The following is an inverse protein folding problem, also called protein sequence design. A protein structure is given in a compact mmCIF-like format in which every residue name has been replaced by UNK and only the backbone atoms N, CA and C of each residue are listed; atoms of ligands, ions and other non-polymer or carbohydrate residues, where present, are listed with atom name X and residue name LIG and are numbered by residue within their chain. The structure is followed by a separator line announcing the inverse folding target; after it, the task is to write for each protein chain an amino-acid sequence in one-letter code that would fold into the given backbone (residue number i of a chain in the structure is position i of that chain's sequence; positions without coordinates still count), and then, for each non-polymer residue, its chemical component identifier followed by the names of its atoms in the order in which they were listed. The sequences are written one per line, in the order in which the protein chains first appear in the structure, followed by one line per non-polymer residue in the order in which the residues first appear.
data_IF_492482666352
#
_entry.id   IF_492482666352
#
_cell.length_a   1.000
_cell.length_b   1.000
_cell.length_c   1.000
_cell.angle_alpha   90.00
_cell.angle_beta   90.00
_cell.angle_gamma   90.00
#
_symmetry.space_group_name_H-M   'P 1'
#
loop_
_entity.id
_entity.type
_entity.pdbx_description
1 polymer ?
#
# COMPACT_ATOMS: atom_id res chain seq x y z
N UNK A 1 -23.92 28.32 -27.37
CA UNK A 1 -23.87 29.51 -28.46
C UNK A 1 -23.99 30.98 -27.14
N UNK A 2 -24.90 30.84 -25.78
CA UNK A 2 -25.05 31.75 -24.91
C UNK A 2 -24.38 31.39 -24.22
N UNK A 3 -23.11 30.60 -23.27
CA UNK A 3 -22.06 30.95 -22.86
C UNK A 3 -21.11 31.54 -22.89
N UNK A 4 -20.88 31.23 -24.38
CA UNK A 4 -19.87 31.63 -24.95
C UNK A 4 -19.73 33.27 -25.17
N UNK A 5 -20.73 33.98 -24.99
CA UNK A 5 -21.02 35.09 -24.80
C UNK A 5 -20.62 35.87 -23.49
N UNK A 6 -21.23 35.12 -22.52
CA UNK A 6 -20.60 35.57 -21.28
C UNK A 6 -19.75 35.39 -20.79
N UNK A 7 -18.62 34.54 -21.11
CA UNK A 7 -17.22 34.59 -20.91
C UNK A 7 -16.40 35.63 -21.90
N UNK A 8 -17.00 36.38 -22.39
CA UNK A 8 -15.96 37.81 -22.95
C UNK A 8 -16.51 38.99 -22.43
N UNK A 9 -17.41 38.84 -21.95
CA UNK A 9 -18.18 40.10 -20.75
C UNK A 9 -17.27 39.88 -20.07
N UNK A 10 -16.77 38.99 -18.92
CA UNK A 10 -15.92 38.62 -17.59
C UNK A 10 -14.59 39.57 -17.51
N UNK A 11 -13.69 38.94 -18.92
CA UNK A 11 -12.22 38.85 -18.94
C UNK A 11 -12.07 40.82 -19.13
N UNK A 12 -13.31 41.77 -19.91
CA UNK A 12 -13.26 43.33 -19.83
C UNK A 12 -13.08 44.16 -18.54
N UNK A 13 -13.45 43.64 -17.18
CA UNK A 13 -13.53 44.68 -16.62
C UNK A 13 -13.18 44.77 -15.33
N UNK A 14 -12.11 43.64 -15.45
CA UNK A 14 -11.32 43.11 -13.64
C UNK A 14 -10.16 43.13 -13.29
N UNK A 15 -9.39 44.60 -13.05
CA UNK A 15 -8.47 45.31 -12.81
C UNK A 15 -8.28 43.99 -11.34
N UNK A 16 -6.69 43.61 -11.17
CA UNK A 16 -5.66 42.97 -10.93
C UNK A 16 -7.09 42.43 -9.66
N UNK A 17 -6.56 40.79 -8.74
CA UNK A 17 -6.25 39.96 -8.20
C UNK A 17 -5.47 38.80 -8.49
N UNK A 18 -5.19 37.79 -8.05
CA UNK A 18 -5.04 36.38 -8.85
C UNK A 18 -6.15 35.55 -8.75
N UNK A 19 -7.15 36.16 -9.11
CA UNK A 19 -8.42 34.98 -9.18
C UNK A 19 -8.20 33.76 -10.07
N UNK A 20 -8.31 32.86 -10.34
CA UNK A 20 -8.42 31.70 -11.26
C UNK A 20 -9.70 31.83 -11.10
N UNK A 21 -10.26 32.35 -12.23
CA UNK A 21 -11.54 31.84 -12.87
C UNK A 21 -11.78 30.28 -13.36
N UNK A 22 -12.36 30.08 -12.71
CA UNK A 22 -12.85 28.67 -13.08
C UNK A 22 -14.45 28.71 -13.17
N UNK A 23 -14.72 28.76 -14.50
CA UNK A 23 -16.47 28.94 -15.26
C UNK A 23 -16.96 27.16 -15.13
N UNK A 24 -17.34 26.53 -14.39
CA UNK A 24 -18.14 24.85 -14.59
C UNK A 24 -19.71 25.87 -14.71
N UNK A 25 -19.78 24.68 -15.75
CA UNK A 25 -21.04 24.40 -16.31
C UNK A 25 -21.45 22.96 -16.00
N UNK A 26 -22.10 23.20 -14.89
CA UNK A 26 -23.16 21.59 -14.59
C UNK A 26 -24.14 21.96 -14.86
N UNK A 27 -25.17 20.49 -16.01
CA UNK A 27 -26.30 20.11 -16.14
C UNK A 27 -26.55 19.36 -15.06
N UNK A 28 -27.39 19.23 -13.86
CA UNK A 28 -28.09 18.76 -12.83
C UNK A 28 -29.74 18.51 -13.35
N UNK A 29 -29.12 16.86 -13.22
CA UNK A 29 -30.30 15.98 -13.07
C UNK A 29 -31.01 15.57 -13.98
N UNK A 30 -31.16 16.12 -15.35
CA UNK A 30 -32.36 16.20 -16.24
C UNK A 30 -32.28 14.90 -16.99
N UNK A 31 -33.17 13.89 -17.71
CA UNK A 31 -32.93 12.65 -18.12
C UNK A 31 -31.93 12.99 -19.74
N UNK A 32 -31.33 12.77 -20.00
CA UNK A 32 -30.36 13.38 -20.87
C UNK A 32 -30.96 12.98 -22.21
N UNK A 33 -31.78 11.47 -22.46
CA UNK A 33 -32.58 11.22 -23.46
C UNK A 33 -33.47 10.21 -23.50
N UNK A 34 -34.17 9.81 -24.07
CA UNK A 34 -35.59 9.09 -24.23
C UNK A 34 -34.86 9.16 -25.98
N UNK A 35 -34.50 7.82 -26.46
CA UNK A 35 -34.54 7.64 -28.16
C UNK A 35 -35.06 6.29 -28.30
N UNK A 36 -36.19 6.34 -29.29
CA UNK A 36 -36.43 5.11 -29.60
C UNK A 36 -36.68 4.86 -31.09
N UNK A 37 -36.02 3.65 -30.99
CA UNK A 37 -36.07 3.10 -32.58
C UNK A 37 -37.10 1.91 -33.21
N UNK A 38 -37.24 2.01 -34.10
CA UNK A 38 -38.01 0.97 -34.99
C UNK A 38 -37.12 0.18 -35.21
N UNK A 39 -36.99 -1.13 -34.75
CA UNK A 39 -36.52 -1.99 -34.59
C UNK A 39 -37.58 -3.35 -35.08
N UNK A 40 -38.71 -2.90 -35.70
CA UNK A 40 -39.84 -4.07 -35.77
C UNK A 40 -39.36 -5.65 -36.45
N UNK A 41 -38.55 -4.87 -37.73
CA UNK A 41 -38.25 -5.99 -38.69
C UNK A 41 -37.68 -6.96 -37.86
N UNK A 42 -36.32 -6.71 -36.96
CA UNK A 42 -35.23 -7.37 -36.54
C UNK A 42 -35.82 -8.33 -35.09
N UNK A 43 -36.41 -7.55 -34.11
CA UNK A 43 -36.74 -7.70 -32.85
C UNK A 43 -38.03 -8.09 -32.73
N UNK A 44 -39.27 -7.85 -33.12
CA UNK A 44 -40.58 -8.16 -33.41
C UNK A 44 -41.01 -6.58 -32.68
N UNK A 45 -40.14 -5.34 -31.98
CA UNK A 45 -41.03 -4.65 -31.28
C UNK A 45 -39.57 -3.19 -31.50
N UNK A 46 -40.26 -2.18 -30.95
CA UNK A 46 -39.58 -0.69 -30.82
C UNK A 46 -38.24 -1.13 -29.93
N UNK A 47 -37.18 -0.19 -30.07
CA UNK A 47 -35.79 0.09 -28.99
C UNK A 47 -36.46 0.76 -28.63
N UNK A 48 -36.12 0.51 -26.82
CA UNK A 48 -36.20 2.37 -26.47
C UNK A 48 -34.65 2.53 -25.62
N UNK A 49 -33.99 3.22 -25.69
CA UNK A 49 -32.93 3.85 -25.03
C UNK A 49 -32.89 5.20 -23.73
N UNK A 50 -33.03 4.93 -22.51
CA UNK A 50 -32.90 5.80 -21.52
C UNK A 50 -31.52 5.86 -20.99
N UNK A 51 -31.13 6.84 -21.30
CA UNK A 51 -29.78 7.49 -20.80
C UNK A 51 -30.29 8.41 -19.79
N UNK A 52 -29.35 8.12 -18.59
CA UNK A 52 -29.56 8.78 -17.00
C UNK A 52 -27.93 9.37 -17.10
N UNK A 53 -27.98 10.39 -16.43
CA UNK A 53 -26.59 10.58 -15.93
C UNK A 53 -26.34 12.15 -15.53
N UNK A 54 -24.93 12.30 -14.90
CA UNK A 54 -24.86 13.22 -15.28
C UNK A 54 -23.44 13.92 -15.80
N UNK A 55 -23.28 14.88 -16.36
CA UNK A 55 -22.21 15.35 -17.16
C UNK A 55 -21.36 17.12 -16.65
N UNK A 56 -20.69 16.54 -16.01
CA UNK A 56 -19.84 18.04 -15.94
C UNK A 56 -18.63 18.11 -16.56
N UNK A 57 -18.79 19.46 -17.45
CA UNK A 57 -17.33 19.72 -18.30
C UNK A 57 -16.75 20.84 -17.54
N UNK A 58 -15.74 20.83 -16.78
CA UNK A 58 -14.91 22.45 -16.35
C UNK A 58 -13.73 22.78 -17.35
N UNK A 59 -13.75 24.18 -17.50
CA UNK A 59 -13.09 24.41 -18.29
C UNK A 59 -11.91 25.13 -17.70
N UNK A 60 -10.99 25.30 -17.06
CA UNK A 60 -9.92 25.95 -16.49
C UNK A 60 -8.58 26.80 -16.90
N UNK A 61 -8.66 27.67 -17.06
CA UNK A 61 -7.30 28.37 -17.66
C UNK A 61 -6.19 29.03 -16.71
N UNK A 62 -5.28 28.63 -16.26
CA UNK A 62 -4.00 29.74 -16.09
C UNK A 62 -2.78 29.86 -17.02
N UNK A 63 -2.32 31.45 -16.69
CA UNK A 63 -1.50 32.27 -16.88
C UNK A 63 -0.93 32.95 -16.05
N UNK A 64 0.43 32.72 -15.88
CA UNK A 64 0.87 33.58 -15.09
C UNK A 64 2.66 33.85 -16.17
N UNK A 65 2.37 35.31 -15.94
CA UNK A 65 3.32 36.42 -16.65
C UNK A 65 4.14 37.33 -15.36
N UNK A 66 5.54 37.17 -15.85
CA UNK A 66 6.22 37.96 -14.95
C UNK A 66 6.55 39.19 -15.69
N UNK A 67 5.94 40.75 -15.47
CA UNK A 67 6.66 41.70 -16.46
C UNK A 67 8.36 42.02 -15.42
N UNK A 68 9.10 42.25 -16.77
CA UNK A 68 10.58 42.53 -16.33
C UNK A 68 11.89 41.75 -16.64
N UNK A 69 11.28 40.15 -16.77
CA UNK A 69 12.25 38.73 -17.41
C UNK A 69 12.92 39.59 -18.48
N UNK A 70 14.39 39.98 -19.01
CA UNK A 70 14.73 40.10 -19.78
C UNK A 70 14.98 38.61 -21.05
N UNK A 71 14.39 38.70 -21.93
CA UNK A 71 14.20 37.63 -22.97
C UNK A 71 15.31 37.34 -24.03
N UNK A 72 15.60 35.98 -23.48
CA UNK A 72 16.95 35.14 -24.53
C UNK A 72 15.79 34.17 -25.59
N UNK A 73 16.26 34.34 -27.02
CA UNK A 73 16.00 33.83 -28.03
C UNK A 73 15.46 32.64 -27.83
N UNK A 74 15.28 31.70 -26.71
CA UNK A 74 15.08 30.21 -26.12
C UNK A 74 14.02 30.53 -25.68
N UNK A 75 13.40 31.36 -25.05
CA UNK A 75 12.31 31.58 -23.96
C UNK A 75 11.71 32.64 -24.40
N UNK A 76 10.46 32.40 -25.24
CA UNK A 76 9.36 33.26 -25.68
C UNK A 76 8.08 32.72 -24.87
N UNK A 77 8.14 33.02 -23.39
CA UNK A 77 6.59 32.99 -22.57
C UNK A 77 5.63 32.94 -23.27
N UNK A 78 4.52 32.26 -23.75
CA UNK A 78 3.51 32.33 -24.80
C UNK A 78 2.23 33.05 -24.04
N UNK A 79 1.46 34.48 -23.67
CA UNK A 79 0.63 34.96 -23.81
C UNK A 79 -0.78 34.60 -23.49
N UNK A 80 -0.53 33.01 -24.32
CA UNK A 80 -1.79 32.38 -24.12
C UNK A 80 -2.03 31.40 -23.12
N UNK A 81 -3.09 31.61 -21.97
CA UNK A 81 -3.33 30.75 -21.28
C UNK A 81 -3.06 28.72 -21.64
N UNK A 82 -2.55 28.33 -20.57
CA UNK A 82 -2.77 26.94 -20.38
C UNK A 82 -4.40 26.02 -20.24
N UNK A 83 -4.87 25.79 -21.36
CA UNK A 83 -6.25 25.39 -20.78
C UNK A 83 -6.60 24.80 -20.31
N UNK A 84 -7.03 23.98 -19.26
CA UNK A 84 -7.24 22.61 -19.01
C UNK A 84 -8.85 22.15 -18.63
N UNK A 85 -9.18 20.69 -19.05
CA UNK A 85 -10.46 20.26 -19.27
C UNK A 85 -10.76 19.43 -18.54
N UNK A 86 -11.57 19.11 -17.44
CA UNK A 86 -11.83 17.96 -16.97
C UNK A 86 -13.01 17.58 -17.13
N UNK A 87 -13.19 16.69 -17.47
CA UNK A 87 -14.52 15.70 -17.30
C UNK A 87 -14.96 14.95 -16.27
N UNK A 88 -16.13 14.89 -16.24
CA UNK A 88 -16.97 14.12 -14.78
C UNK A 88 -18.41 13.67 -15.64
N UNK A 89 -18.23 12.17 -15.93
CA UNK A 89 -19.16 11.62 -16.11
C UNK A 89 -19.71 10.27 -15.67
N UNK A 90 -21.15 10.56 -15.34
CA UNK A 90 -21.60 9.46 -14.66
C UNK A 90 -23.04 9.10 -14.99
N UNK A 91 -23.23 7.90 -15.92
CA UNK A 91 -23.81 7.95 -16.96
C UNK A 91 -24.12 6.53 -16.63
N UNK A 92 -25.77 6.37 -16.97
CA UNK A 92 -25.98 5.02 -16.65
C UNK A 92 -27.07 4.95 -18.24
N UNK A 93 -26.61 3.46 -18.88
CA UNK A 93 -27.15 3.66 -19.95
C UNK A 93 -28.44 2.20 -19.45
N UNK A 94 -29.89 2.38 -20.14
CA UNK A 94 -30.76 1.38 -19.73
C UNK A 94 -31.21 1.00 -21.17
N UNK A 95 -31.57 -0.08 -21.86
CA UNK A 95 -32.67 -0.16 -23.15
C UNK A 95 -33.05 -1.59 -23.13
N UNK A 96 -34.37 -1.23 -23.32
CA UNK A 96 -35.36 -2.04 -23.41
C UNK A 96 -36.38 -2.24 -24.56
N UNK A 97 -35.58 -3.27 -25.25
CA UNK A 97 -36.96 -3.78 -26.57
C UNK A 97 -37.43 -4.59 -26.21
N UNK A 98 -39.29 -4.54 -26.45
CA UNK A 98 -40.58 -5.10 -25.67
C UNK A 98 -40.04 -5.88 -24.42
N UNK A 99 -40.52 -7.04 -24.12
CA UNK A 99 -40.26 -7.56 -22.59
C UNK A 99 -39.10 -8.78 -23.25
N UNK A 100 -38.38 -8.51 -24.24
CA UNK A 100 -37.39 -9.89 -24.56
C UNK A 100 -36.27 -9.11 -24.26
N UNK A 101 -35.75 -7.85 -24.79
CA UNK A 101 -34.75 -7.55 -24.89
C UNK A 101 -34.09 -6.50 -23.69
N UNK A 102 -33.45 -6.39 -22.45
CA UNK A 102 -32.94 -5.48 -21.70
C UNK A 102 -31.24 -5.91 -21.34
N UNK A 103 -31.03 -4.37 -21.61
CA UNK A 103 -29.90 -3.76 -21.31
C UNK A 103 -29.56 -2.97 -19.96
N UNK A 104 -28.97 -3.45 -19.02
CA UNK A 104 -28.79 -2.30 -17.83
C UNK A 104 -27.61 -2.81 -17.35
N UNK A 105 -26.72 -1.78 -16.81
CA UNK A 105 -25.42 -1.85 -15.84
C UNK A 105 -24.04 -2.47 -16.40
N UNK A 106 -24.26 -2.70 -17.67
CA UNK A 106 -23.06 -3.75 -18.48
C UNK A 106 -23.45 -5.49 -18.76
N UNK A 107 -24.74 -5.60 -18.59
CA UNK A 107 -25.50 -6.84 -18.57
C UNK A 107 -26.66 -6.83 -19.40
N UNK A 108 -26.42 -7.59 -20.85
CA UNK A 108 -27.34 -7.28 -21.99
C UNK A 108 -28.35 -8.95 -21.27
N UNK A 109 -29.07 -8.63 -21.69
CA UNK A 109 -30.74 -9.96 -21.29
C UNK A 109 -31.10 -10.08 -22.71
N UNK A 110 -31.74 -11.38 -22.98
CA UNK A 110 -32.22 -11.76 -23.94
C UNK A 110 -33.50 -12.96 -23.35
N UNK A 111 -34.52 -12.89 -23.96
CA UNK A 111 -35.55 -13.85 -23.51
C UNK A 111 -36.38 -14.04 -24.58
N UNK A 112 -35.65 -15.69 -25.07
CA UNK A 112 -36.31 -16.04 -26.27
C UNK A 112 -38.12 -16.05 -26.61
N UNK A 113 -38.39 -16.95 -27.91
CA UNK A 113 -40.18 -16.79 -27.47
C UNK A 113 -40.60 -17.90 -27.11
N UNK A 114 -41.87 -18.44 -26.50
CA UNK A 114 -42.44 -19.31 -26.07
C UNK A 114 -41.85 -20.57 -26.31
N UNK A 115 -41.71 -20.40 -28.03
CA UNK A 115 -41.39 -22.02 -29.12
C UNK A 115 -39.85 -22.06 -29.38
N UNK A 116 -39.47 -21.18 -28.67
CA UNK A 116 -37.87 -20.75 -29.00
C UNK A 116 -37.05 -22.27 -28.77
N UNK A 117 -36.10 -22.19 -29.35
CA UNK A 117 -34.93 -23.35 -28.57
C UNK A 117 -33.80 -23.07 -28.15
N UNK A 118 -33.69 -21.03 -28.35
CA UNK A 118 -33.02 -20.35 -27.01
C UNK A 118 -34.01 -20.39 -26.47
N UNK A 119 -33.89 -20.04 -25.20
CA UNK A 119 -34.85 -19.41 -24.04
C UNK A 119 -34.12 -17.98 -23.35
N UNK A 120 -32.68 -18.10 -23.28
CA UNK A 120 -32.23 -17.05 -22.56
C UNK A 120 -30.96 -17.06 -22.97
N UNK A 121 -30.32 -15.51 -23.69
CA UNK A 121 -29.00 -14.87 -23.54
C UNK A 121 -28.64 -14.38 -22.71
N UNK A 122 -27.79 -14.17 -21.74
CA UNK A 122 -26.92 -13.17 -20.85
C UNK A 122 -26.17 -13.33 -21.08
N UNK A 123 -25.26 -11.58 -21.31
CA UNK A 123 -23.86 -11.33 -21.66
C UNK A 123 -23.70 -10.60 -20.47
N UNK A 124 -22.82 -10.37 -19.72
CA UNK A 124 -22.07 -9.28 -19.03
C UNK A 124 -21.82 -10.25 -17.81
N UNK A 125 -22.04 -9.31 -16.09
CA UNK A 125 -22.34 -10.26 -14.89
C UNK A 125 -23.40 -11.50 -14.80
N UNK A 126 -22.94 -12.20 -14.84
CA UNK A 126 -23.25 -13.81 -14.63
C UNK A 126 -23.07 -14.71 -13.26
N UNK A 127 -24.13 -14.87 -12.61
CA UNK A 127 -23.52 -15.59 -11.71
C UNK A 127 -23.47 -17.24 -12.39
N UNK A 128 -23.04 -18.37 -11.40
CA UNK A 128 -23.13 -19.77 -11.65
C UNK A 128 -24.30 -20.22 -10.55
N UNK A 129 -25.37 -20.87 -11.21
CA UNK A 129 -26.40 -21.94 -10.59
C UNK A 129 -26.74 -23.31 -10.92
N UNK A 130 -25.99 -24.59 -10.59
CA UNK A 130 -26.23 -25.71 -11.11
C UNK A 130 -27.22 -26.07 -10.35
N UNK A 131 -28.60 -26.71 -11.45
CA UNK A 131 -29.72 -27.62 -10.94
C UNK A 131 -28.63 -28.93 -10.15
N UNK A 132 -29.68 -29.31 -9.10
CA UNK A 132 -29.08 -30.33 -8.03
C UNK A 132 -29.19 -31.66 -9.15
N UNK A 133 -28.47 -32.18 -9.82
CA UNK A 133 -28.12 -33.96 -10.26
C UNK A 133 -28.06 -34.39 -9.59
N UNK A 134 -28.31 -35.59 -9.38
CA UNK A 134 -28.37 -36.51 -8.55
C UNK A 134 -26.24 -37.34 -8.19
N UNK A 135 -25.44 -36.67 -8.94
CA UNK A 135 -24.21 -37.01 -8.97
C UNK A 135 -23.46 -35.96 -8.79
N UNK A 136 -23.49 -34.49 -8.40
CA UNK A 136 -23.20 -33.66 -8.12
C UNK A 136 -23.69 -32.85 -7.42
N UNK A 137 -22.95 -32.45 -5.76
CA UNK A 137 -22.99 -32.42 -4.62
C UNK A 137 -22.48 -30.87 -4.43
N UNK A 138 -22.49 -30.00 -5.66
CA UNK A 138 -21.50 -28.65 -5.65
C UNK A 138 -22.33 -27.31 -5.53
N UNK A 139 -23.18 -26.94 -4.26
CA UNK A 139 -23.26 -26.01 -3.84
C UNK A 139 -22.34 -24.91 -4.30
N UNK A 140 -21.66 -24.20 -5.26
CA UNK A 140 -21.14 -23.26 -5.35
C UNK A 140 -21.77 -22.39 -5.68
N UNK A 141 -22.22 -21.13 -5.34
CA UNK A 141 -23.07 -20.23 -6.11
C UNK A 141 -21.51 -19.05 -6.42
N UNK A 142 -21.06 -19.07 -7.63
CA UNK A 142 -20.00 -18.11 -7.92
C UNK A 142 -20.66 -16.62 -7.87
N UNK A 143 -20.42 -16.08 -8.03
CA UNK A 143 -20.82 -14.35 -8.42
C UNK A 143 -20.20 -13.75 -8.55
N UNK A 144 -20.14 -12.99 -9.85
CA UNK A 144 -19.01 -11.71 -10.00
C UNK A 144 -18.21 -12.32 -11.60
N UNK A 145 -18.92 -13.74 -11.96
CA UNK A 145 -18.29 -13.81 -13.57
C UNK A 145 -18.72 -12.83 -14.56
N UNK A 146 -17.36 -12.86 -15.22
CA UNK A 146 -18.06 -12.04 -16.48
C UNK A 146 -17.70 -12.18 -17.66
N UNK A 147 -19.38 -13.21 -18.24
CA UNK A 147 -19.15 -14.30 -19.22
C UNK A 147 -20.62 -13.92 -20.15
N UNK A 148 -20.56 -15.08 -20.93
CA UNK A 148 -21.96 -15.15 -21.61
C UNK A 148 -22.33 -16.62 -21.30
N UNK A 149 -23.82 -16.87 -20.88
CA UNK A 149 -24.72 -17.51 -20.17
C UNK A 149 -25.35 -17.88 -21.31
N UNK A 150 -26.49 -18.92 -22.29
CA UNK A 150 -27.25 -19.54 -23.03
C UNK A 150 -28.23 -20.66 -22.60
N UNK A 151 -29.40 -20.67 -22.37
CA UNK A 151 -30.60 -21.70 -21.76
C UNK A 151 -31.21 -21.75 -23.38
N UNK A 152 -31.04 -23.24 -23.24
CA UNK A 152 -32.57 -23.70 -24.13
C UNK A 152 -32.54 -25.17 -24.15
N UNK A 153 -34.03 -25.29 -25.08
CA UNK A 153 -34.74 -26.30 -24.89
C UNK A 153 -34.95 -27.00 -26.20
N UNK A 154 -34.46 -28.26 -26.12
CA UNK A 154 -34.54 -29.64 -27.43
C UNK A 154 -35.41 -29.96 -27.66
N UNK A 155 -36.85 -29.97 -27.46
CA UNK A 155 -37.81 -31.41 -27.07
C UNK A 155 -37.86 -31.54 -25.13
N UNK A 156 -37.88 -32.38 -25.01
CA UNK A 156 -37.42 -32.64 -23.81
C UNK A 156 -36.10 -32.52 -22.93
N UNK A 157 -34.88 -32.09 -23.78
CA UNK A 157 -33.63 -31.87 -23.39
C UNK A 157 -33.60 -30.52 -22.75
N UNK A 158 -33.21 -30.31 -22.15
CA UNK A 158 -32.85 -28.75 -21.45
C UNK A 158 -31.24 -28.38 -21.85
N UNK A 159 -30.72 -27.65 -21.73
CA UNK A 159 -29.30 -27.22 -21.67
C UNK A 159 -29.46 -25.84 -21.31
N UNK A 160 -27.92 -25.68 -20.63
CA UNK A 160 -27.26 -24.44 -20.22
C UNK A 160 -25.93 -24.45 -20.25
N UNK A 161 -25.32 -23.40 -21.31
CA UNK A 161 -24.02 -23.59 -21.42
C UNK A 161 -23.49 -21.79 -21.33
N UNK A 162 -22.45 -21.84 -19.88
CA UNK A 162 -21.77 -20.78 -19.37
C UNK A 162 -19.94 -20.82 -20.31
N UNK A 163 -19.54 -19.67 -20.59
CA UNK A 163 -18.51 -19.70 -20.86
C UNK A 163 -18.00 -18.00 -20.17
N UNK A 164 -17.20 -17.96 -19.35
CA UNK A 164 -17.15 -16.69 -18.38
C UNK A 164 -15.69 -16.44 -18.15
N UNK A 165 -14.70 -15.69 -18.03
CA UNK A 165 -13.63 -15.46 -17.20
C UNK A 165 -13.76 -14.63 -16.29
N UNK A 166 -12.89 -15.07 -14.91
CA UNK A 166 -12.51 -14.74 -13.58
C UNK A 166 -12.15 -13.26 -13.57
N UNK A 167 -12.69 -12.18 -13.37
CA UNK A 167 -11.98 -11.00 -12.87
C UNK A 167 -11.96 -10.82 -11.29
N UNK A 168 -12.39 -11.49 -10.35
CA UNK A 168 -12.28 -11.30 -8.96
C UNK A 168 -11.31 -12.08 -8.11
N UNK A 169 -10.71 -11.30 -7.80
CA UNK A 169 -9.69 -11.69 -6.72
C UNK A 169 -10.55 -12.38 -5.24
N UNK A 170 -10.92 -13.12 -4.97
CA UNK A 170 -11.54 -13.92 -3.87
C UNK A 170 -11.03 -13.23 -2.74
N UNK A 171 -11.98 -12.23 -2.56
CA UNK A 171 -12.40 -11.62 -1.05
C UNK A 171 -13.39 -12.79 -0.33
N UNK A 172 -12.86 -13.42 0.40
CA UNK A 172 -13.88 -14.71 1.08
C UNK A 172 -13.87 -14.24 2.92
N UNK A 173 -15.13 -13.37 2.77
CA UNK A 173 -15.33 -12.35 3.63
C UNK A 173 -16.32 -13.92 4.22
N UNK A 174 -15.76 -14.64 5.61
CA UNK A 174 -16.56 -15.73 6.36
C UNK A 174 -16.93 -14.66 7.54
N UNK A 175 -18.64 -14.90 7.29
CA UNK A 175 -19.20 -14.32 8.98
C UNK A 175 -19.39 -15.50 9.67
N UNK A 176 -19.01 -15.43 10.73
CA UNK A 176 -19.84 -16.04 12.53
C UNK A 176 -20.12 -15.22 13.10
N UNK A 177 -21.62 -15.15 13.84
CA UNK A 177 -22.12 -14.61 14.75
C UNK A 177 -22.52 -12.58 15.04
N UNK A 178 -22.51 -12.15 13.67
CA UNK A 178 -22.79 -10.66 13.94
C UNK A 178 -21.76 -9.45 13.87
N UNK A 179 -20.59 -10.12 13.68
CA UNK A 179 -19.59 -9.32 13.48
C UNK A 179 -18.93 -9.91 11.88
N UNK A 180 -18.57 -8.38 11.65
CA UNK A 180 -17.45 -8.34 10.21
C UNK A 180 -16.56 -8.80 10.44
N UNK A 181 -15.77 -9.97 9.75
CA UNK A 181 -14.50 -10.51 9.97
C UNK A 181 -13.81 -9.78 8.96
N UNK A 182 -13.09 -8.96 8.80
CA UNK A 182 -11.98 -8.60 7.70
C UNK A 182 -10.42 -9.33 7.85
N UNK A 183 -9.77 -9.74 6.93
CA UNK A 183 -8.74 -10.60 6.46
C UNK A 183 -7.88 -9.89 5.91
N UNK A 184 -6.33 -9.53 6.63
CA UNK A 184 -5.77 -8.85 5.72
C UNK A 184 -3.88 -9.95 5.90
N UNK A 185 -3.81 -9.90 5.00
CA UNK A 185 -2.57 -10.97 4.65
C UNK A 185 -1.48 -10.41 4.14
N UNK A 186 -0.40 -10.70 4.77
CA UNK A 186 0.70 -9.63 4.42
C UNK A 186 1.96 -10.88 4.11
N UNK A 187 2.91 -10.69 3.08
CA UNK A 187 3.85 -11.55 2.74
C UNK A 187 5.11 -11.14 3.84
N UNK A 188 5.75 -12.41 3.75
CA UNK A 188 6.44 -12.13 3.96
C UNK A 188 7.73 -11.04 4.19
N UNK A 189 8.30 -10.89 2.80
CA UNK A 189 9.01 -9.65 1.84
C UNK A 189 8.22 -8.58 2.31
N UNK A 190 7.40 -8.13 2.96
CA UNK A 190 6.48 -7.00 2.63
C UNK A 190 6.51 -6.75 4.30
N UNK A 191 7.31 -6.78 4.71
CA UNK A 191 7.96 -5.76 5.89
C UNK A 191 8.23 -4.32 5.32
N UNK A 192 8.20 -3.62 6.71
CA UNK A 192 8.14 -1.99 6.40
C UNK A 192 9.76 -1.44 6.12
N UNK A 193 9.21 -1.58 4.80
CA UNK A 193 11.12 -0.14 4.53
C UNK A 193 11.09 1.03 4.99
N UNK A 194 12.23 1.57 5.15
CA UNK A 194 12.81 2.82 4.85
C UNK A 194 12.03 3.72 6.43
N UNK A 195 11.59 2.33 7.14
CA UNK A 195 11.26 3.12 8.52
C UNK A 195 12.01 3.19 9.59
N UNK A 196 12.37 1.87 9.94
CA UNK A 196 12.89 1.79 11.13
C UNK A 196 14.69 1.41 10.83
N UNK A 197 15.16 2.22 11.54
CA UNK A 197 16.97 1.71 10.87
C UNK A 197 18.13 1.85 12.80
N UNK A 198 18.74 1.41 12.69
CA UNK A 198 19.67 1.57 13.60
C UNK A 198 20.94 2.71 13.01
N UNK A 199 21.08 3.38 14.11
CA UNK A 199 22.32 4.48 13.86
C UNK A 199 24.07 3.58 13.79
N UNK A 200 23.86 2.41 13.79
CA UNK A 200 25.49 1.77 13.49
C UNK A 200 25.16 0.20 13.92
N UNK A 201 25.78 -0.77 13.58
CA UNK A 201 25.85 -1.72 13.35
C UNK A 201 26.24 -2.45 14.56
N UNK A 202 26.77 -2.16 15.43
CA UNK A 202 26.76 -1.73 17.24
C UNK A 202 25.96 -2.12 17.75
N UNK A 203 24.89 -1.42 17.69
CA UNK A 203 23.08 -1.61 18.28
C UNK A 203 22.37 -2.37 17.59
N UNK A 204 22.63 -2.79 16.51
CA UNK A 204 22.07 -3.85 15.49
C UNK A 204 22.34 -5.31 16.33
N UNK A 205 24.28 -5.50 16.40
CA UNK A 205 24.63 -6.52 17.03
C UNK A 205 24.14 -6.58 18.43
N UNK A 206 23.78 -5.74 19.38
CA UNK A 206 23.05 -5.66 20.82
C UNK A 206 22.09 -5.95 21.01
N UNK A 207 21.11 -6.24 19.53
CA UNK A 207 19.66 -6.25 19.75
C UNK A 207 19.30 -7.53 18.51
N UNK A 208 19.54 -8.65 19.11
CA UNK A 208 19.68 -9.50 17.54
C UNK A 208 18.30 -10.53 18.25
N UNK A 209 17.39 -10.28 19.05
CA UNK A 209 16.57 -10.53 19.29
C UNK A 209 15.53 -9.36 20.14
N UNK A 210 14.17 -8.92 19.79
CA UNK A 210 13.74 -8.13 19.92
C UNK A 210 13.09 -8.26 21.38
N UNK A 211 12.74 -9.61 21.99
CA UNK A 211 11.82 -9.62 23.22
C UNK A 211 13.19 -9.12 24.19
N UNK A 212 14.43 -9.16 24.07
CA UNK A 212 15.14 -9.01 25.17
C UNK A 212 15.42 -7.03 25.79
N UNK A 213 14.65 -6.56 24.62
CA UNK A 213 14.27 -5.20 25.36
C UNK A 213 13.86 -5.36 26.62
N UNK A 214 13.15 -5.91 26.85
CA UNK A 214 12.07 -6.09 28.44
C UNK A 214 12.81 -6.43 29.29
N UNK A 215 14.41 -7.36 29.15
CA UNK A 215 15.10 -7.95 29.89
C UNK A 215 16.44 -7.11 30.69
N UNK A 216 16.37 -5.74 29.53
CA UNK A 216 17.41 -4.83 29.99
C UNK A 216 18.24 -4.88 28.39
N UNK A 217 19.06 -3.82 27.70
CA UNK A 217 19.99 -3.57 27.15
C UNK A 217 21.63 -4.05 27.46
N UNK A 218 22.04 -4.97 26.35
CA UNK A 218 23.14 -5.49 26.46
C UNK A 218 24.23 -3.61 26.41
N UNK A 219 24.01 -3.16 25.63
CA UNK A 219 24.46 -1.88 25.63
C UNK A 219 24.85 -1.31 27.28
N UNK A 220 26.05 -0.55 26.96
CA UNK A 220 26.26 -0.30 28.27
C UNK A 220 25.95 1.47 28.40
N UNK A 221 25.59 2.18 29.63
CA UNK A 221 24.83 3.69 29.74
C UNK A 221 26.11 4.78 29.03
N UNK A 222 27.69 4.48 29.04
CA UNK A 222 28.27 5.24 28.40
C UNK A 222 28.21 5.16 26.49
N UNK A 223 27.84 4.12 26.24
CA UNK A 223 27.54 3.70 24.88
C UNK A 223 25.58 4.40 24.27
N UNK A 224 25.24 4.49 25.45
CA UNK A 224 23.73 5.11 25.00
C UNK A 224 23.70 6.59 23.89
N UNK A 225 23.23 6.93 23.14
CA UNK A 225 22.77 7.83 22.68
C UNK A 225 22.63 9.27 23.12
N UNK A 226 23.30 9.92 23.13
CA UNK A 226 23.00 11.47 23.47
C UNK A 226 21.74 12.51 22.73
N UNK A 227 20.31 12.41 23.47
CA UNK A 227 19.65 12.75 22.48
C UNK A 227 19.57 14.06 22.16
N UNK A 228 20.06 15.08 23.11
CA UNK A 228 20.41 16.21 22.59
C UNK A 228 21.31 16.77 21.86
N UNK A 229 22.30 15.81 21.17
CA UNK A 229 23.13 15.81 19.94
C UNK A 229 22.53 15.15 18.66
N UNK A 230 21.70 14.04 18.35
CA UNK A 230 20.99 13.62 17.52
C UNK A 230 20.36 14.55 16.85
N UNK A 231 20.93 14.38 15.00
CA UNK A 231 20.27 15.38 14.38
C UNK A 231 20.48 14.53 13.05
N UNK A 232 18.98 14.19 12.46
CA UNK A 232 18.90 13.38 11.28
C UNK A 232 18.68 14.19 10.31
N UNK A 233 19.15 13.75 9.06
CA UNK A 233 19.58 14.19 7.86
C UNK A 233 18.54 13.72 6.67
N UNK A 234 17.90 14.17 6.13
CA UNK A 234 17.68 13.60 4.41
C UNK A 234 18.04 14.49 3.31
N UNK A 235 18.28 13.87 2.02
CA UNK A 235 19.29 14.36 0.75
C UNK A 235 17.90 13.67 -0.14
N UNK A 236 16.75 14.57 -0.71
CA UNK A 236 15.88 13.94 -1.81
C UNK A 236 16.56 14.26 -3.37
N UNK A 237 17.79 14.60 -3.05
CA UNK A 237 18.18 14.69 -4.95
C UNK A 237 18.10 16.08 -5.37
N UNK A 238 16.96 17.08 -4.62
CA UNK A 238 15.90 18.12 -5.61
C UNK A 238 16.80 19.34 -4.67
N UNK A 239 17.51 19.61 -5.89
CA UNK A 239 17.98 21.30 -5.78
C UNK A 239 16.93 22.33 -5.36
N UNK A 240 16.05 22.06 -6.06
CA UNK A 240 14.23 23.30 -6.38
C UNK A 240 13.92 23.56 -5.07
N UNK A 241 13.94 22.99 -4.25
CA UNK A 241 13.33 22.87 -3.15
C UNK A 241 14.45 23.20 -1.49
N UNK A 242 15.89 22.95 -2.01
CA UNK A 242 16.83 23.05 -0.97
C UNK A 242 16.75 24.62 -0.17
N UNK A 243 16.69 25.95 -1.24
CA UNK A 243 16.30 26.92 0.03
C UNK A 243 14.79 27.18 0.90
N UNK A 244 14.08 26.46 0.54
CA UNK A 244 13.08 26.59 1.31
C UNK A 244 13.18 25.27 2.53
N UNK A 245 13.70 24.12 2.24
CA UNK A 245 14.07 23.21 3.27
C UNK A 245 15.05 23.14 3.92
N UNK A 246 15.78 24.73 3.95
CA UNK A 246 17.21 25.05 4.57
C UNK A 246 18.11 23.82 4.49
N UNK A 247 18.37 22.93 3.30
CA UNK A 247 19.33 22.60 3.42
C UNK A 247 20.92 22.77 2.78
N UNK A 248 21.79 22.18 3.38
CA UNK A 248 23.19 22.29 3.86
C UNK A 248 23.84 21.38 2.87
N UNK A 249 24.73 21.88 2.62
CA UNK A 249 26.16 21.27 1.75
C UNK A 249 26.69 19.71 2.78
N UNK A 250 26.96 18.24 2.28
CA UNK A 250 27.22 17.70 3.37
C UNK A 250 27.78 16.24 2.46
N UNK A 251 28.97 15.65 3.18
CA UNK A 251 29.31 14.19 2.80
C UNK A 251 28.59 13.22 3.77
N UNK A 252 28.16 12.33 3.59
CA UNK A 252 27.79 11.35 3.90
C UNK A 252 28.49 10.06 4.14
N UNK A 253 28.83 9.91 4.57
CA UNK A 253 29.67 8.44 5.19
C UNK A 253 29.66 6.90 5.92
N UNK A 254 29.61 5.99 4.90
CA UNK A 254 29.03 4.46 5.41
C UNK A 254 29.84 3.76 6.15
N UNK A 255 31.14 4.16 6.19
CA UNK A 255 32.11 3.41 7.15
C UNK A 255 32.68 4.80 7.79
N UNK A 256 32.68 4.57 9.20
CA UNK A 256 32.44 5.62 9.98
C UNK A 256 34.44 5.34 10.73
N UNK A 257 35.13 4.10 10.50
CA UNK A 257 36.40 3.81 10.70
C UNK A 257 37.33 4.47 9.62
N UNK A 258 37.36 4.37 8.44
CA UNK A 258 37.63 4.54 7.13
C UNK A 258 37.09 5.67 6.76
N UNK A 259 37.23 6.72 6.91
CA UNK A 259 36.63 8.24 5.91
C UNK A 259 37.17 8.13 4.54
N UNK A 260 38.26 7.38 3.85
CA UNK A 260 38.67 7.60 2.61
C UNK A 260 38.10 7.42 1.79
N UNK A 261 37.57 8.13 1.00
CA UNK A 261 36.54 8.56 -0.62
C UNK A 261 36.51 7.46 -1.38
N UNK A 262 37.91 6.20 -1.07
CA UNK A 262 38.09 5.68 -2.35
C UNK A 262 37.57 4.45 -2.23
N UNK A 263 36.41 4.05 -1.15
CA UNK A 263 35.33 3.08 -0.61
C UNK A 263 34.32 3.06 -1.70
N UNK A 264 34.30 4.27 -2.22
CA UNK A 264 33.17 4.57 -3.21
C UNK A 264 31.19 4.83 -2.21
N UNK A 265 31.79 4.27 -0.63
CA UNK A 265 30.15 4.00 0.22
C UNK A 265 30.08 5.42 1.04
N UNK A 266 29.88 6.69 0.17
CA UNK A 266 29.44 8.08 0.57
C UNK A 266 28.12 8.60 -0.56
N UNK A 267 27.86 9.57 -0.23
CA UNK A 267 26.62 10.22 -0.64
C UNK A 267 26.88 11.59 -0.43
N UNK A 268 27.01 12.25 -1.80
CA UNK A 268 27.04 13.98 -1.13
C UNK A 268 26.06 14.75 -1.96
N UNK A 269 25.71 16.12 -1.38
CA UNK A 269 24.50 16.69 -1.70
C UNK A 269 24.45 17.87 -1.00
N UNK A 270 23.02 18.27 -0.69
CA UNK A 270 22.12 18.85 0.26
C UNK A 270 20.89 18.44 0.57
N UNK A 271 21.18 18.54 2.73
CA UNK A 271 20.96 17.43 3.18
C UNK A 271 19.89 18.40 4.38
N UNK A 272 18.70 18.20 4.43
CA UNK A 272 18.17 18.76 5.03
C UNK A 272 17.45 17.80 6.31
N UNK A 273 17.68 19.12 7.39
CA UNK A 273 17.72 18.66 8.22
C UNK A 273 15.97 18.01 8.84
N UNK A 274 15.72 16.69 9.81
CA UNK A 274 14.40 16.78 10.09
C UNK A 274 13.94 17.00 11.13
N UNK A 275 13.12 17.27 11.68
CA UNK A 275 12.81 17.92 13.30
C UNK A 275 12.58 16.32 14.34
N UNK A 276 13.14 16.88 15.41
CA UNK A 276 12.92 15.80 16.40
C UNK A 276 11.85 15.55 17.20
N UNK A 277 11.19 16.64 16.97
CA UNK A 277 9.94 16.48 17.67
C UNK A 277 8.46 16.22 16.84
N UNK A 278 8.40 16.03 15.31
CA UNK A 278 7.54 15.60 14.60
C UNK A 278 8.25 14.55 13.42
N UNK A 279 9.62 14.35 13.21
CA UNK A 279 9.31 13.68 11.73
C UNK A 279 10.01 12.38 12.21
N UNK A 280 11.01 11.80 13.21
CA UNK A 280 11.07 10.90 13.97
C UNK A 280 11.47 10.25 15.80
N UNK A 281 11.30 9.09 16.19
CA UNK A 281 11.38 8.90 17.50
C UNK A 281 12.87 8.35 17.40
N UNK A 282 13.37 9.04 18.79
CA UNK A 282 14.70 7.87 18.94
C UNK A 282 14.46 7.10 19.95
N UNK A 283 15.12 5.95 20.28
CA UNK A 283 14.95 4.72 21.04
C UNK A 283 16.80 4.52 21.63
N UNK A 284 17.03 5.57 22.41
CA UNK A 284 18.85 6.08 22.54
C UNK A 284 19.38 5.05 23.56
N UNK A 285 18.93 4.21 24.42
CA UNK A 285 19.41 2.74 24.78
C UNK A 285 19.58 1.43 23.93
N UNK A 286 18.98 1.52 22.51
CA UNK A 286 19.38 0.12 21.39
C UNK A 286 19.76 1.08 20.18
N UNK A 287 20.11 2.72 20.19
CA UNK A 287 20.85 3.55 18.94
C UNK A 287 19.77 2.96 17.88
N UNK A 288 19.07 3.13 17.88
CA UNK A 288 18.01 3.22 16.38
C UNK A 288 16.87 4.40 16.26
N UNK A 289 16.31 4.61 15.30
CA UNK A 289 15.43 5.68 15.36
C UNK A 289 14.12 4.91 14.23
N UNK A 290 12.81 5.61 14.80
CA UNK A 290 12.04 5.57 13.78
C UNK A 290 11.41 6.51 13.24
N UNK A 291 10.99 6.45 11.86
CA UNK A 291 10.50 7.58 11.21
C UNK A 291 9.22 7.85 11.53
N UNK A 292 8.62 8.78 11.16
CA UNK A 292 6.99 8.78 11.31
C UNK A 292 6.49 8.73 9.47
N UNK A 293 7.41 9.04 8.86
CA UNK A 293 7.56 8.69 7.52
C UNK A 293 7.93 8.11 6.58
N UNK A 294 7.63 7.17 5.89
CA UNK A 294 8.41 6.33 5.06
C UNK A 294 9.44 7.22 3.79
N UNK A 295 10.62 6.88 4.13
CA UNK A 295 11.46 7.58 2.91
C UNK A 295 11.82 6.68 1.83
N UNK A 296 11.68 7.59 0.79
CA UNK A 296 11.45 7.04 -0.76
C UNK A 296 13.17 6.35 -0.82
N UNK A 297 12.64 5.37 -1.99
CA UNK A 297 14.09 4.43 -2.13
C UNK A 297 15.11 5.50 -2.55
N UNK A 298 14.88 6.29 -2.91
CA UNK A 298 15.44 6.82 -4.59
C UNK A 298 16.67 8.36 -3.20
N UNK A 299 15.52 8.56 -1.82
CA UNK A 299 16.42 9.27 -0.98
C UNK A 299 17.69 8.79 0.02
N UNK A 300 18.69 9.79 0.42
CA UNK A 300 19.66 9.16 1.53
C UNK A 300 19.36 9.58 2.77
N UNK A 301 19.76 9.05 4.00
CA UNK A 301 19.44 9.63 4.78
C UNK A 301 20.84 9.30 6.12
N UNK A 302 21.22 9.92 6.69
CA UNK A 302 22.21 10.65 7.84
C UNK A 302 22.12 10.61 8.61
N UNK A 303 22.94 10.74 9.67
CA UNK A 303 22.86 11.31 11.13
C UNK A 303 24.39 12.07 11.86
N UNK A 304 24.03 12.75 12.56
CA UNK A 304 24.79 13.60 13.29
C UNK A 304 24.37 13.21 14.79
N UNK A 305 25.56 12.36 15.83
CA UNK A 305 25.68 12.53 17.42
C UNK A 305 26.36 11.88 18.15
N UNK A 306 26.46 12.31 19.00
CA UNK A 306 27.38 11.61 20.36
C UNK A 306 26.83 10.92 21.68
N UNK A 307 27.70 9.41 21.83
CA UNK A 307 27.40 8.20 22.96
C UNK A 307 27.27 9.40 24.17
N UNK A 308 26.85 9.02 25.36
CA UNK A 308 26.86 9.72 26.60
C UNK A 308 28.51 9.65 26.79
N UNK A 309 29.65 8.63 26.45
CA UNK A 309 30.95 8.38 26.67
C UNK A 309 31.51 9.26 26.12
N UNK A 310 31.19 10.06 25.42
CA UNK A 310 31.78 11.30 24.32
C UNK A 310 32.13 10.75 22.93
N UNK A 311 32.24 9.87 22.56
CA UNK A 311 31.97 9.28 21.18
C UNK A 311 31.19 9.98 20.08
N UNK A 312 31.77 11.02 19.04
CA UNK A 312 31.36 11.17 18.04
C UNK A 312 31.18 11.04 16.72
N UNK A 313 30.20 11.17 16.06
CA UNK A 313 29.42 10.64 14.71
C UNK A 313 28.91 11.54 14.19
N UNK A 314 29.68 12.29 12.79
CA UNK A 314 29.25 13.60 12.16
C UNK A 314 29.52 14.58 12.63
N UNK A 315 29.66 15.52 11.89
CA UNK A 315 30.17 17.19 12.67
C UNK A 315 29.19 18.06 11.25
N UNK A 316 28.62 19.44 11.71
CA UNK A 316 28.86 20.88 11.23
C UNK A 316 29.51 21.63 11.46
N UNK A 317 31.07 21.18 11.96
CA UNK A 317 31.83 22.38 12.29
C UNK A 317 32.25 23.35 10.66
N UNK A 318 32.30 22.32 10.12
CA UNK A 318 32.90 22.80 8.47
C UNK A 318 31.83 22.45 7.88
N UNK A 319 31.43 23.36 6.60
CA UNK A 319 30.80 23.23 5.03
C UNK A 319 32.17 22.53 4.78
N UNK A 320 31.77 21.41 3.62
CA UNK A 320 30.46 20.51 3.58
C UNK A 320 30.58 19.84 4.82
N UNK A 321 29.34 19.62 5.37
CA UNK A 321 28.99 18.86 6.69
C UNK A 321 29.86 17.41 6.53
N UNK A 322 29.96 16.96 7.80
CA UNK A 322 30.40 15.22 7.75
C UNK A 322 29.44 14.40 8.53
N UNK A 323 28.74 13.33 7.49
CA UNK A 323 27.59 13.19 8.01
C UNK A 323 28.02 11.46 8.08
N UNK A 324 27.36 10.60 9.19
CA UNK A 324 27.16 9.39 9.34
C UNK A 324 26.07 8.65 8.08
N UNK A 325 26.16 8.23 7.03
CA UNK A 325 25.43 7.48 6.28
C UNK A 325 24.68 6.37 7.31
N UNK A 326 23.24 6.30 6.62
CA UNK A 326 22.97 5.24 7.54
C UNK A 326 21.50 4.62 6.39
N UNK A 327 21.40 5.25 5.31
CA UNK A 327 20.65 4.83 4.05
C UNK A 327 20.96 5.68 2.84
N UNK A 328 21.98 4.79 1.93
CA UNK A 328 22.32 5.48 0.46
C UNK A 328 20.83 5.27 -0.27
N UNK A 329 21.20 5.87 -1.35
CA UNK A 329 20.10 6.48 -2.39
C UNK A 329 19.86 5.05 -3.01
N UNK A 330 18.52 4.81 -3.38
CA UNK A 330 18.76 3.10 -3.87
C UNK A 330 19.33 2.50 -3.47
N UNK A 331 19.02 2.09 -2.06
CA UNK A 331 20.29 1.32 -1.49
C UNK A 331 20.12 -0.11 -2.01
N UNK A 332 21.09 -0.87 -1.67
CA UNK A 332 21.36 -2.03 -2.46
C UNK A 332 21.80 -3.12 -1.28
N UNK A 333 21.64 -4.56 -1.45
CA UNK A 333 22.09 -5.68 -0.40
C UNK A 333 23.88 -5.86 -0.41
N UNK A 334 24.56 -5.21 -0.94
CA UNK A 334 25.61 -5.16 -1.41
C UNK A 334 26.38 -3.74 -0.33
N UNK A 335 25.67 -3.22 -0.34
CA UNK A 335 25.75 -1.76 0.61
C UNK A 335 25.98 -1.92 2.26
N UNK A 336 27.17 -1.07 2.91
CA UNK A 336 27.53 -1.36 4.41
C UNK A 336 26.37 -1.35 4.96
N UNK A 337 25.55 -0.34 4.91
CA UNK A 337 24.43 0.11 5.57
C UNK A 337 23.40 -0.19 5.45
N UNK A 338 23.31 -1.77 4.47
CA UNK A 338 21.63 -2.64 3.76
C UNK A 338 21.07 -3.13 4.73
N UNK A 339 22.02 -3.50 6.17
CA UNK A 339 21.90 -4.01 7.40
C UNK A 339 21.02 -2.92 8.20
N UNK A 340 21.22 -1.90 8.74
CA UNK A 340 20.96 -1.05 9.47
C UNK A 340 19.23 -0.69 9.52
N UNK A 341 18.95 -0.68 8.32
CA UNK A 341 17.23 -1.04 7.66
C UNK A 341 16.77 -2.00 8.92
N UNK A 342 15.79 -2.12 9.19
CA UNK A 342 15.13 -3.44 10.08
C UNK A 342 14.05 -3.86 9.12
N UNK A 343 14.45 -5.22 9.29
CA UNK A 343 13.47 -6.40 8.09
C UNK A 343 12.35 -7.51 9.06
N UNK A 344 12.14 -7.09 10.17
CA UNK A 344 11.51 -7.97 10.87
C UNK A 344 10.16 -6.90 11.17
N UNK A 345 9.63 -5.98 10.73
CA UNK A 345 8.28 -4.82 11.41
C UNK A 345 7.71 -5.00 10.02
N UNK A 346 5.95 -5.55 10.77
CA UNK A 346 5.01 -5.31 10.17
C UNK A 346 3.79 -5.03 10.34
N UNK A 347 3.48 -3.76 9.37
CA UNK A 347 2.15 -2.96 9.59
C UNK A 347 1.05 -3.97 9.22
N UNK A 348 0.72 -4.49 10.70
CA UNK A 348 -0.87 -5.22 10.65
C UNK A 348 -2.10 -4.33 10.98
N UNK A 349 -2.19 -3.18 11.32
CA UNK A 349 -2.92 -2.24 11.40
C UNK A 349 -3.26 -1.31 9.97
N UNK A 350 -4.93 -1.92 9.74
CA UNK A 350 -4.99 -0.95 8.60
C UNK A 350 -5.92 0.16 8.72
N UNK A 351 -6.93 -0.20 9.70
CA UNK A 351 -8.01 0.76 9.71
C UNK A 351 -7.82 2.06 10.87
N UNK A 352 -6.72 1.91 11.53
CA UNK A 352 -6.21 2.96 12.55
C UNK A 352 -5.91 4.40 12.37
N UNK A 353 -6.60 5.26 11.74
CA UNK A 353 -5.94 6.70 11.87
C UNK A 353 -5.31 6.72 12.84
N UNK A 354 -4.25 7.79 13.05
CA UNK A 354 -3.51 8.09 13.31
C UNK A 354 -3.88 8.62 14.89
N UNK A 355 -3.81 7.97 15.99
CA UNK A 355 -4.22 8.38 17.28
C UNK A 355 -5.03 7.55 17.98
N UNK A 356 -5.32 5.96 17.50
CA UNK A 356 -6.29 5.42 18.25
C UNK A 356 -5.71 3.78 18.36
N UNK A 357 -5.36 3.56 19.81
CA UNK A 357 -4.90 2.11 19.72
C UNK A 357 -5.91 1.22 19.01
N UNK A 358 -5.26 0.31 18.56
CA UNK A 358 -6.19 -1.00 18.74
C UNK A 358 -6.41 -1.89 20.02
N UNK A 359 -7.69 -2.48 20.18
CA UNK A 359 -7.73 -3.42 21.12
C UNK A 359 -7.04 -5.09 20.46
N UNK A 360 -5.70 -5.14 21.20
CA UNK A 360 -4.71 -6.41 21.25
C UNK A 360 -5.71 -7.94 21.29
N UNK A 361 -6.90 -7.78 21.80
CA UNK A 361 -7.68 -8.91 21.77
C UNK A 361 -8.50 -9.29 20.81
N UNK A 362 -8.81 -8.28 20.42
CA UNK A 362 -10.18 -8.14 18.87
C UNK A 362 -9.21 -8.59 17.55
N UNK A 363 -7.54 -8.74 17.24
CA UNK A 363 -7.05 -9.27 16.30
C UNK A 363 -6.82 -10.96 16.72
N UNK A 364 -6.89 -11.41 15.77
CA UNK A 364 -6.21 -12.97 15.52
C UNK A 364 -5.15 -12.74 14.38
N UNK A 365 -3.99 -13.20 14.66
CA UNK A 365 -2.76 -13.06 14.38
C UNK A 365 -1.98 -14.65 13.65
N UNK A 366 -1.76 -15.01 12.87
CA UNK A 366 -1.06 -16.52 12.36
C UNK A 366 -0.33 -16.28 11.24
N UNK A 367 0.44 -16.97 11.77
CA UNK A 367 1.96 -16.66 10.07
C UNK A 367 1.70 -18.36 9.79
N UNK A 368 1.18 -18.57 8.29
CA UNK A 368 1.21 -19.44 7.57
C UNK A 368 2.28 -19.51 6.36
N UNK A 369 1.86 -20.87 5.82
CA UNK A 369 3.63 -21.29 5.32
C UNK A 369 2.76 -21.60 4.14
N UNK A 370 3.08 -21.24 3.01
CA UNK A 370 2.03 -21.93 1.44
C UNK A 370 2.90 -22.79 1.31
N UNK A 371 2.48 -24.27 0.68
CA UNK A 371 3.02 -25.02 0.03
C UNK A 371 1.82 -25.67 -1.27
N UNK A 372 2.81 -25.24 -2.10
CA UNK A 372 2.42 -26.16 -3.54
C UNK A 372 1.56 -27.06 -3.64
N UNK A 373 -0.09 -27.03 -3.79
CA UNK A 373 -0.50 -28.51 -3.75
C UNK A 373 -1.01 -28.56 -2.87
N UNK A 374 -0.58 -27.98 -1.57
CA UNK A 374 -1.75 -28.31 -0.16
C UNK A 374 -1.85 -27.06 0.34
N UNK A 375 -3.04 -27.22 1.09
CA UNK A 375 -3.70 -25.89 1.65
C UNK A 375 -2.56 -25.03 2.54
N UNK A 376 -2.43 -24.24 2.76
CA UNK A 376 -1.83 -22.84 3.79
C UNK A 376 -1.50 -24.04 5.12
N UNK A 377 -0.03 -24.12 6.04
CA UNK A 377 0.13 -24.54 7.20
C UNK A 377 0.30 -23.81 7.94
N UNK A 378 -0.03 -23.82 9.37
CA UNK A 378 0.14 -23.00 10.43
C UNK A 378 1.24 -23.39 11.47
N UNK A 379 1.95 -24.30 11.58
CA UNK A 379 2.93 -25.35 11.82
C UNK A 379 3.43 -26.15 11.09
N UNK A 380 5.05 -26.61 11.52
CA UNK A 380 5.51 -27.27 11.28
C UNK A 380 5.53 -28.55 12.64
N UNK A 381 6.14 -29.68 12.07
CA UNK A 381 6.82 -30.73 13.22
C UNK A 381 5.76 -30.91 14.89
N UNK A 382 4.52 -29.95 14.77
CA UNK A 382 3.39 -29.77 16.04
C UNK A 382 4.07 -29.00 16.22
N UNK A 383 4.51 -27.79 16.23
CA UNK A 383 4.82 -26.23 16.42
C UNK A 383 4.38 -25.45 15.57
N UNK A 384 3.77 -24.36 16.43
CA UNK A 384 2.96 -23.69 15.31
C UNK A 384 3.92 -22.58 14.99
N UNK A 385 4.07 -21.46 14.01
CA UNK A 385 4.96 -20.96 13.52
C UNK A 385 4.82 -19.61 14.05
N UNK A 386 4.05 -19.27 14.98
CA UNK A 386 3.97 -18.20 15.88
C UNK A 386 4.45 -18.55 17.24
N UNK A 387 5.42 -20.16 17.54
CA UNK A 387 5.94 -20.66 18.13
C UNK A 387 7.59 -20.08 17.85
N UNK A 388 7.40 -20.60 16.28
CA UNK A 388 9.13 -21.10 15.85
C UNK A 388 10.05 -19.69 15.68
N UNK A 389 8.52 -18.69 15.55
CA UNK A 389 9.05 -17.41 15.05
C UNK A 389 8.88 -16.49 16.56
N UNK A 390 8.74 -17.52 17.69
CA UNK A 390 8.78 -17.23 19.05
C UNK A 390 7.66 -16.29 19.46
N UNK A 391 6.98 -15.56 19.21
CA UNK A 391 5.66 -14.90 19.15
C UNK A 391 4.80 -15.25 20.26
N UNK A 392 5.12 -16.79 20.69
CA UNK A 392 3.90 -17.66 21.63
C UNK A 392 5.09 -18.69 22.11
N UNK A 393 5.44 -18.23 23.61
CA UNK A 393 6.43 -18.38 24.47
C UNK A 393 5.60 -19.29 25.37
N UNK A 394 4.22 -18.68 25.43
CA UNK A 394 3.40 -19.21 26.77
C UNK A 394 1.87 -18.62 26.69
N UNK A 395 1.32 -19.32 27.19
CA UNK A 395 -0.16 -19.21 27.69
C UNK A 395 -0.17 -17.36 28.03
N UNK A 396 -1.67 -17.22 28.32
CA UNK A 396 -2.14 -16.48 29.10
C UNK A 396 -1.40 -16.15 30.70
N UNK A 397 -1.31 -17.36 31.39
CA UNK A 397 -0.74 -17.32 32.67
C UNK A 397 1.52 -17.56 32.16
N UNK A 398 1.69 -17.25 33.01
CA UNK A 398 3.43 -17.11 33.03
C UNK A 398 3.95 -18.63 32.82
N UNK A 399 3.38 -19.42 33.48
CA UNK A 399 3.73 -20.85 33.27
C UNK A 399 3.34 -21.52 32.84
N UNK A 400 1.94 -21.16 31.59
CA UNK A 400 1.38 -22.00 30.93
C UNK A 400 1.43 -22.57 29.63
N UNK A 401 1.78 -23.34 29.00
CA UNK A 401 2.17 -24.30 28.10
C UNK A 401 1.43 -22.73 26.97
N UNK A 402 2.59 -22.94 25.61
CA UNK A 402 2.02 -21.90 24.59
C UNK A 402 0.72 -22.57 24.06
N UNK A 403 -0.38 -21.00 24.36
CA UNK A 403 -1.81 -21.46 23.30
C UNK A 403 -2.31 -20.81 21.88
N UNK A 404 -0.81 -20.44 20.97
CA UNK A 404 -1.10 -20.50 19.65
C UNK A 404 -1.61 -18.87 19.32
N UNK A 405 -1.68 -18.18 20.85
CA UNK A 405 -1.56 -16.69 20.83
C UNK A 405 -0.50 -15.77 20.57
N UNK A 406 0.03 -14.94 20.44
CA UNK A 406 0.87 -13.76 20.28
C UNK A 406 0.42 -13.34 22.26
N UNK A 407 1.78 -13.75 22.83
CA UNK A 407 2.10 -13.58 24.37
C UNK A 407 1.79 -12.20 24.54
N UNK A 408 0.44 -12.00 25.70
CA UNK A 408 0.31 -10.81 25.90
C UNK A 408 1.13 -9.60 26.10
N UNK A 409 2.44 -9.99 26.93
CA UNK A 409 3.36 -9.02 27.37
C UNK A 409 4.15 -8.91 26.00
N UNK A 410 3.76 -9.52 25.18
CA UNK A 410 4.98 -9.50 23.54
C UNK A 410 5.02 -7.62 22.92
N UNK A 411 5.74 -6.78 23.75
CA UNK A 411 5.94 -5.80 23.31
C UNK A 411 6.27 -5.14 21.67
N UNK A 412 6.76 -6.18 21.18
CA UNK A 412 6.45 -5.99 19.31
C UNK A 412 5.63 -6.10 18.90
N UNK A 413 4.24 -5.99 19.61
CA UNK A 413 2.75 -5.78 19.25
C UNK A 413 2.51 -4.66 19.87
N UNK A 414 3.24 -3.80 18.71
CA UNK A 414 2.75 -1.58 19.33
C UNK A 414 1.28 -2.18 18.35
N UNK A 415 0.85 -1.75 19.52
CA UNK A 415 -1.03 -1.24 19.81
C UNK A 415 -0.98 0.16 18.93
N UNK A 416 0.12 1.18 19.50
CA UNK A 416 0.18 2.65 19.39
C UNK A 416 0.06 2.77 17.32
N UNK A 417 1.44 2.17 16.84
CA UNK A 417 1.92 1.85 15.67
C UNK A 417 1.08 1.31 14.68
N UNK A 418 0.52 0.84 14.83
CA UNK A 418 0.12 -0.67 14.56
C UNK A 418 0.83 -1.57 13.71
N UNK A 419 2.03 -1.51 14.27
CA UNK A 419 2.96 -3.00 13.90
C UNK A 419 3.41 -4.18 14.79
N UNK A 420 4.05 -5.04 13.84
CA UNK A 420 4.28 -6.37 14.34
C UNK A 420 5.95 -6.15 14.26
N UNK A 421 6.47 -6.46 14.97
CA UNK A 421 7.86 -6.71 15.12
C UNK A 421 8.19 -7.97 15.66
N UNK A 422 8.82 -8.88 14.68
CA UNK A 422 9.01 -10.12 14.53
C UNK A 422 10.70 -10.16 15.27
N UNK A 423 10.32 -10.94 16.61
CA UNK A 423 12.05 -11.05 17.45
C UNK A 423 13.49 -11.16 16.97
N UNK A 424 13.24 -11.78 15.93
CA UNK A 424 14.50 -12.31 15.32
C UNK A 424 14.61 -11.03 14.08
N UNK A 425 15.58 -10.38 14.02
CA UNK A 425 16.05 -9.39 12.59
C UNK A 425 15.78 -9.99 11.63
N UNK A 426 15.98 -10.99 10.93
CA UNK A 426 15.95 -11.71 9.50
C UNK A 426 14.77 -13.09 9.92
N UNK A 427 13.62 -12.93 10.26
CA UNK A 427 12.83 -13.49 10.73
C UNK A 427 13.12 -15.14 10.21
N UNK A 428 12.45 -14.74 8.33
CA UNK A 428 12.15 -16.13 7.81
C UNK A 428 13.98 -16.23 7.45
N UNK A 429 14.70 -15.76 7.54
CA UNK A 429 16.19 -16.36 7.06
C UNK A 429 16.86 -16.41 9.25
N UNK A 430 16.31 -16.99 9.98
CA UNK A 430 17.28 -16.77 11.31
C UNK A 430 18.65 -16.99 11.67
N UNK A 431 19.64 -15.93 11.37
CA UNK A 431 20.61 -16.57 12.33
C UNK A 431 20.89 -16.57 13.30
N UNK A 432 19.86 -16.92 14.62
CA UNK A 432 20.00 -17.41 15.88
C UNK A 432 19.89 -18.38 16.25
N UNK A 433 20.62 -19.15 17.18
CA UNK A 433 20.37 -20.23 17.37
C UNK A 433 18.77 -20.43 17.97
N UNK A 434 18.43 -19.90 18.45
CA UNK A 434 16.64 -20.06 18.99
C UNK A 434 15.58 -20.54 18.10
N UNK A 435 15.86 -19.39 16.48
CA UNK A 435 14.91 -19.65 15.70
C UNK A 435 15.49 -20.39 14.54
N UNK A 436 16.76 -20.78 14.93
CA UNK A 436 17.11 -22.31 13.73
C UNK A 436 15.97 -23.15 13.25
N UNK A 437 15.10 -23.28 14.17
CA UNK A 437 14.27 -25.21 14.10
C UNK A 437 13.34 -24.52 12.57
N UNK A 438 13.04 -23.16 12.07
CA UNK A 438 12.39 -22.78 10.62
C UNK A 438 13.41 -23.66 9.77
N UNK A 439 12.48 -24.78 8.98
CA UNK A 439 13.21 -25.55 8.29
C UNK A 439 13.49 -25.05 6.95
N UNK A 440 12.48 -24.07 6.57
CA UNK A 440 13.07 -23.59 4.70
C UNK A 440 12.56 -22.17 4.96
N UNK A 441 14.12 -22.11 4.81
CA UNK A 441 14.20 -20.20 5.23
C UNK A 441 14.27 -19.92 3.66
N UNK A 442 14.05 -18.22 3.67
CA UNK A 442 14.12 -17.67 1.82
C UNK A 442 14.74 -16.64 2.59
N UNK A 443 16.10 -16.36 2.46
CA UNK A 443 17.31 -15.23 2.38
C UNK A 443 16.77 -14.20 1.46
N UNK A 444 16.54 -14.70 -0.24
CA UNK A 444 16.28 -13.82 -1.00
C UNK A 444 15.33 -12.65 -0.34
N UNK A 445 14.71 -12.67 0.19
CA UNK A 445 13.58 -11.52 0.77
C UNK A 445 14.67 -10.68 0.78
N UNK A 446 15.71 -10.75 1.41
CA UNK A 446 16.79 -9.69 2.10
C UNK A 446 17.57 -9.47 1.48
N UNK A 447 18.32 -9.98 0.48
CA UNK A 447 19.14 -10.40 -1.13
C UNK A 447 18.90 -9.31 -2.11
N UNK A 448 17.50 -9.45 -2.51
CA UNK A 448 16.93 -8.88 -3.58
C UNK A 448 16.12 -7.62 -3.36
N UNK A 449 16.29 -6.55 -4.48
CA UNK A 449 14.43 -6.05 -4.52
C UNK A 449 14.15 -5.92 -5.66
N UNK A 450 14.33 -6.91 -6.40
CA UNK A 450 13.66 -7.20 -7.80
C UNK A 450 11.88 -7.79 -7.13
N UNK A 451 11.01 -7.00 -7.47
CA UNK A 451 9.86 -7.39 -7.06
C UNK A 451 9.39 -9.16 -7.40
N UNK A 452 9.93 -9.50 -8.69
CA UNK A 452 9.65 -10.59 -9.11
C UNK A 452 10.70 -11.42 -8.21
N UNK A 453 12.22 -11.65 -8.10
CA UNK A 453 12.49 -12.33 -7.19
C UNK A 453 11.86 -12.34 -5.79
N UNK A 454 11.32 -11.25 -5.10
CA UNK A 454 10.05 -11.55 -3.89
C UNK A 454 9.24 -12.41 -3.77
N UNK A 455 8.73 -12.50 -4.85
CA UNK A 455 7.10 -12.61 -5.21
C UNK A 455 7.73 -14.45 -5.56
N UNK A 456 9.07 -14.73 -5.72
CA UNK A 456 9.11 -16.11 -6.43
C UNK A 456 9.60 -16.60 -5.41
N UNK A 457 10.24 -16.03 -4.34
CA UNK A 457 10.79 -16.98 -3.13
C UNK A 457 9.93 -16.42 -1.95
N UNK A 458 8.79 -16.16 -1.88
CA UNK A 458 8.11 -15.66 -0.56
C UNK A 458 7.50 -17.00 -0.56
N UNK A 459 7.36 -17.21 0.80
CA UNK A 459 6.13 -18.77 1.16
C UNK A 459 5.47 -18.34 2.63
N UNK A 460 6.05 -17.22 3.16
CA UNK A 460 4.93 -17.30 4.47
C UNK A 460 3.99 -16.21 4.25
N UNK A 461 3.04 -15.81 4.83
CA UNK A 461 2.14 -15.24 4.91
C UNK A 461 1.83 -15.19 6.70
N UNK A 462 1.47 -14.11 7.07
CA UNK A 462 1.31 -13.01 8.35
C UNK A 462 -0.24 -12.67 7.78
N UNK A 463 -1.23 -13.58 8.64
CA UNK A 463 -2.98 -13.52 8.01
C UNK A 463 -3.45 -12.59 9.76
N UNK A 464 -3.98 -11.23 9.68
CA UNK A 464 -4.88 -10.81 10.53
C UNK A 464 -5.92 -10.51 10.31
N UNK A 465 -6.87 -11.19 11.10
CA UNK A 465 -8.17 -11.23 11.10
C UNK A 465 -8.61 -10.42 12.19
N UNK A 466 -9.25 -9.18 11.55
CA UNK A 466 -9.88 -8.22 12.73
C UNK A 466 -11.63 -8.45 12.88
N UNK A 467 -11.72 -8.38 14.47
CA UNK A 467 -13.19 -8.52 14.38
C UNK A 467 -13.67 -7.22 14.53
N UNK A 468 -14.63 -6.59 13.71
CA UNK A 468 -14.64 -4.91 13.83
C UNK A 468 -16.52 -5.49 14.60
N UNK A 469 -16.61 -5.05 16.20
CA UNK A 469 -18.24 -4.90 16.60
C UNK A 469 -18.70 -3.69 15.93
N UNK A 470 -18.98 -3.67 14.93
CA UNK A 470 -20.13 -2.90 14.33
C UNK A 470 -21.54 -2.40 15.62
#
# INVERSE_FOLDING_TARGET
MVGFVLLLLICATSQVWPQTDRVAISEEGKPLGRFKFDTSKILGDSLELRLRGTRGISFGGSSVWTEGEVQTVTGRPSKFPSLNMDQLSNLSLNAKAGDRLHFRSGTLNYKGMENSFLQELQIGETSLELPVTHFVNFRQQNKGLFGIRAKGRLGPLTFATIASHEKSKSNRKTFKGGASVDTTQIRDWQYLRNTYFFLDEFYRANLPDYRKVVEGTSVRPEDYIDPATLEVYINDFNTTNDAEDLAKEGIARADWDDLRSESGWFEEGNWHRLDPDEEYTLVRELGYIILDRVVQDNYALAVIYRTQGGTQYGSRAQEPYELKLIKPRDARPDFPTWNLEWKNVYRIGSSYSAGRKFDKNSLDVQILKEIPGRGPQTSQDGRSYLQIFGLDQRGNDPNSPPDRLIDKDYIGLDDIRGHLVLPDQTPFDPQHQEYKELKETIPDIYTSQQQRDLNEASQYIIQIRSSSTQ
#
